data_IF_285197337154
#
_entry.id   IF_285197337154
#
_cell.length_a   1.000
_cell.length_b   1.000
_cell.length_c   1.000
_cell.angle_alpha   90.00
_cell.angle_beta   90.00
_cell.angle_gamma   90.00
#
_symmetry.space_group_name_H-M   'P 1'
#
loop_
_entity.id
_entity.type
_entity.pdbx_description
1 polymer ?
#
# COMPACT_ATOMS: atom_id res chain seq x y z
N UNK A 1 -23.49 -9.37 9.63
CA UNK A 1 -22.39 -9.25 9.07
C UNK A 1 -22.05 -7.73 8.55
N UNK A 2 -21.10 -6.94 8.33
CA UNK A 2 -21.35 -5.78 7.78
C UNK A 2 -20.80 -5.97 5.75
N UNK A 3 -21.57 -5.14 5.32
CA UNK A 3 -21.68 -5.39 3.73
C UNK A 3 -20.07 -4.96 3.14
N UNK A 4 -20.39 -4.84 2.48
CA UNK A 4 -18.38 -4.36 1.24
C UNK A 4 -18.68 -3.43 1.14
N UNK A 5 -19.76 -2.20 0.79
CA UNK A 5 -20.08 -0.92 1.30
C UNK A 5 -19.60 -0.61 1.92
N UNK A 6 -20.04 -0.61 3.19
CA UNK A 6 -19.66 -0.28 4.77
C UNK A 6 -18.30 -0.50 5.23
N UNK A 7 -17.93 -1.75 4.69
CA UNK A 7 -16.30 -1.40 5.03
C UNK A 7 -15.58 -0.47 4.09
N UNK A 8 -15.61 -1.00 3.08
CA UNK A 8 -14.94 0.35 2.19
C UNK A 8 -15.10 1.63 2.46
N UNK A 9 -16.00 1.93 3.16
CA UNK A 9 -16.36 3.35 3.86
C UNK A 9 -15.89 3.57 4.94
N UNK A 10 -16.32 2.51 6.12
CA UNK A 10 -15.04 2.36 6.91
C UNK A 10 -13.62 2.93 6.90
N UNK A 11 -12.93 2.03 5.74
CA UNK A 11 -11.58 2.46 5.47
C UNK A 11 -11.16 3.43 4.85
N UNK A 12 -12.09 4.28 4.63
CA UNK A 12 -11.91 5.47 3.13
C UNK A 12 -12.06 6.42 4.46
N UNK A 13 -12.89 6.14 5.69
CA UNK A 13 -13.23 7.08 6.57
C UNK A 13 -12.00 7.38 7.57
N UNK A 14 -11.76 6.17 8.00
CA UNK A 14 -9.86 6.42 9.06
C UNK A 14 -8.81 6.50 7.60
N UNK A 15 -9.02 6.51 6.67
CA UNK A 15 -8.27 7.59 5.76
C UNK A 15 -8.21 8.69 5.98
N UNK A 16 -8.98 9.37 5.73
CA UNK A 16 -9.82 10.30 6.02
C UNK A 16 -9.56 10.77 7.20
N UNK A 17 -9.64 10.51 8.42
CA UNK A 17 -9.28 10.69 9.82
C UNK A 17 -7.92 11.08 9.86
N UNK A 18 -7.03 10.24 9.70
CA UNK A 18 -5.61 10.24 9.65
C UNK A 18 -5.11 11.03 8.78
N UNK A 19 -5.82 11.79 7.43
CA UNK A 19 -4.94 12.78 6.83
C UNK A 19 -5.59 14.20 7.51
N UNK A 20 -6.67 14.06 8.51
CA UNK A 20 -7.23 15.22 8.59
C UNK A 20 -6.10 15.40 10.17
N UNK A 21 -6.08 14.20 10.62
CA UNK A 21 -5.13 14.30 12.26
C UNK A 21 -3.92 14.68 12.22
N UNK A 22 -3.45 14.75 10.41
CA UNK A 22 -2.01 15.06 9.87
C UNK A 22 -1.94 16.58 9.18
N UNK A 23 -2.73 17.01 9.16
CA UNK A 23 -3.47 18.59 8.89
C UNK A 23 -3.50 19.59 10.51
N UNK A 24 -4.04 18.65 10.77
CA UNK A 24 -4.24 19.80 12.23
C UNK A 24 -2.53 19.55 12.61
N UNK A 25 -1.97 18.55 12.38
CA UNK A 25 -0.20 19.21 12.97
C UNK A 25 0.85 19.32 12.16
N UNK A 26 0.03 20.22 11.16
CA UNK A 26 0.99 21.23 10.29
C UNK A 26 1.21 21.29 9.27
N UNK A 27 0.82 19.70 8.62
CA UNK A 27 1.06 18.94 7.44
C UNK A 27 0.47 19.89 6.56
N UNK A 28 1.43 20.19 5.11
CA UNK A 28 0.47 20.70 4.12
C UNK A 28 1.04 20.38 2.63
N UNK A 29 1.67 18.98 2.70
CA UNK A 29 1.55 18.38 1.19
C UNK A 29 0.59 17.49 1.09
N UNK A 30 0.55 16.80 -0.30
CA UNK A 30 -0.48 16.15 -0.65
C UNK A 30 0.17 14.69 -0.23
N UNK A 31 -0.95 13.77 0.30
CA UNK A 31 -0.80 11.94 0.48
C UNK A 31 -0.39 11.51 -0.78
N UNK A 32 0.75 11.42 -1.09
CA UNK A 32 1.27 10.31 -1.82
C UNK A 32 1.80 8.90 -2.19
N UNK A 33 1.44 8.43 -1.00
CA UNK A 33 2.01 6.98 -0.82
C UNK A 33 0.99 6.46 1.03
N UNK A 34 1.05 5.33 0.66
CA UNK A 34 1.13 4.65 2.00
C UNK A 34 1.48 3.98 2.72
N UNK A 35 1.35 3.41 3.83
CA UNK A 35 2.68 2.56 4.76
C UNK A 35 1.60 1.87 5.60
N UNK A 36 2.06 0.30 5.04
CA UNK A 36 0.80 -0.65 5.94
C UNK A 36 1.75 -1.93 6.15
N UNK A 37 1.36 -2.19 7.68
CA UNK A 37 1.95 -3.16 8.50
C UNK A 37 1.03 -4.65 8.44
N UNK A 38 1.65 -5.99 8.20
CA UNK A 38 0.62 -6.85 8.23
C UNK A 38 -0.82 -6.55 7.85
N UNK A 39 -1.93 -6.53 8.12
CA UNK A 39 -3.42 -6.20 7.71
C UNK A 39 -3.28 -5.29 6.83
N UNK A 40 -2.77 -4.04 7.49
CA UNK A 40 -2.68 -2.56 6.77
C UNK A 40 -1.63 -2.77 5.54
N UNK A 41 -0.69 -3.58 5.23
CA UNK A 41 -0.20 -3.83 4.27
C UNK A 41 -1.26 -4.53 3.01
N UNK A 42 -1.93 -5.27 3.15
CA UNK A 42 -2.90 -5.97 2.64
C UNK A 42 -4.00 -5.03 2.09
N UNK A 43 -4.26 -3.65 3.14
CA UNK A 43 -5.23 -2.46 2.19
C UNK A 43 -4.23 -2.00 1.76
N UNK A 44 -3.19 -1.08 1.89
CA UNK A 44 -2.53 -0.23 0.95
C UNK A 44 -2.36 -0.58 -0.24
N UNK A 45 -1.94 -2.14 -0.36
CA UNK A 45 -2.22 -2.44 -1.91
C UNK A 45 -3.29 -2.75 -2.26
N UNK A 46 -4.04 -3.13 -1.69
CA UNK A 46 -5.77 -3.30 -2.27
C UNK A 46 -6.22 -1.78 -2.62
N UNK A 47 -6.10 -0.64 -2.28
CA UNK A 47 -6.04 0.60 -2.29
C UNK A 47 -5.81 0.94 -3.76
N UNK A 48 -4.12 0.85 -3.81
CA UNK A 48 -3.86 0.98 -5.12
C UNK A 48 -4.25 0.34 -6.34
N UNK A 49 -4.52 -0.78 -5.89
CA UNK A 49 -5.25 -1.80 -6.93
C UNK A 49 -6.80 -1.35 -7.72
N UNK A 50 -7.37 -1.05 -5.97
CA UNK A 50 -8.62 -0.23 -6.92
C UNK A 50 -8.60 1.19 -7.61
N UNK A 51 -7.74 2.16 -7.27
CA UNK A 51 -7.64 3.17 -7.78
C UNK A 51 -6.73 2.98 -9.21
N UNK A 52 -5.71 2.09 -9.34
CA UNK A 52 -5.25 1.48 -10.93
C UNK A 52 -6.55 0.62 -11.97
N UNK A 53 -7.72 -0.05 -11.19
CA UNK A 53 -8.83 -0.36 -11.97
C UNK A 53 -9.81 0.48 -11.98
N UNK A 54 -9.97 1.61 -11.37
CA UNK A 54 -10.87 2.57 -11.72
C UNK A 54 -10.13 3.75 -12.73
N UNK A 55 -8.80 4.23 -12.92
CA UNK A 55 -8.13 4.76 -13.78
C UNK A 55 -8.30 4.27 -14.89
N UNK A 56 -8.24 3.03 -15.21
CA UNK A 56 -8.32 2.19 -16.63
C UNK A 56 -9.58 2.22 -16.90
N UNK A 57 -10.94 2.13 -16.42
CA UNK A 57 -11.69 1.62 -16.79
C UNK A 57 -13.20 3.35 -16.67
N UNK A 58 -12.29 4.52 -16.34
CA UNK A 58 -12.82 6.12 -16.41
C UNK A 58 -13.77 5.86 -14.91
N UNK A 59 -13.87 4.71 -14.35
CA UNK A 59 -14.84 5.27 -12.45
C UNK A 59 -14.30 6.32 -11.94
N UNK A 60 -15.19 6.31 -11.04
CA UNK A 60 -14.83 7.10 -10.20
C UNK A 60 -14.70 6.85 -9.07
N UNK A 61 -13.07 7.38 -8.65
CA UNK A 61 -12.10 6.87 -7.67
C UNK A 61 -13.38 7.49 -6.49
N UNK A 62 -13.37 6.93 -5.29
CA UNK A 62 -13.84 7.47 -3.96
C UNK A 62 -12.69 7.75 -3.05
N UNK A 63 -11.52 7.61 -3.57
CA UNK A 63 -10.27 7.92 -2.84
C UNK A 63 -9.86 9.74 -3.45
N UNK A 64 -10.40 10.39 -2.69
CA UNK A 64 -9.73 12.02 -3.13
C UNK A 64 -8.18 11.96 -3.56
N UNK A 65 -7.31 11.05 -2.58
CA UNK A 65 -5.89 10.83 -2.94
C UNK A 65 -5.55 10.34 -4.53
N UNK A 66 -4.37 10.23 -4.83
CA UNK A 66 -3.72 9.78 -6.00
C UNK A 66 -2.48 9.15 -5.65
N UNK A 67 -2.43 7.90 -4.69
CA UNK A 67 -1.55 7.24 -4.39
C UNK A 67 -0.29 7.03 -5.21
N UNK A 68 1.05 7.35 -5.20
CA UNK A 68 2.08 6.84 -6.20
C UNK A 68 2.76 5.67 -5.60
N UNK A 69 2.64 5.45 -4.58
CA UNK A 69 3.13 4.37 -4.04
C UNK A 69 2.72 3.90 -3.16
N UNK A 70 3.35 2.70 -2.45
CA UNK A 70 3.12 2.04 -0.88
C UNK A 70 4.56 1.20 -0.53
N UNK A 71 4.19 1.08 0.77
CA UNK A 71 5.44 0.48 1.74
C UNK A 71 4.34 -0.68 2.02
N UNK A 72 4.87 -1.87 2.08
CA UNK A 72 4.12 -2.55 2.37
C UNK A 72 5.09 -4.08 3.21
N UNK A 73 4.89 -3.74 4.80
CA UNK A 73 5.75 -4.18 5.66
C UNK A 73 4.81 -5.68 6.31
N UNK A 74 5.81 -6.88 5.66
CA UNK A 74 4.97 -7.98 6.11
C UNK A 74 3.55 -8.15 5.88
N UNK A 75 3.51 -7.76 4.61
CA UNK A 75 1.66 -7.87 3.87
C UNK A 75 1.61 -9.66 3.17
N UNK A 76 0.70 -9.83 3.61
CA UNK A 76 0.12 -11.38 3.37
C UNK A 76 -1.22 -10.79 2.31
N UNK A 77 -1.10 -11.46 0.84
CA UNK A 77 -2.55 -11.86 0.33
C UNK A 77 -3.30 -12.57 0.67
N UNK A 78 -4.53 -12.78 -0.34
CA UNK A 78 -4.73 -12.13 -1.44
C UNK A 78 -5.22 -10.93 -1.21
N UNK A 79 -4.94 -10.12 -2.24
CA UNK A 79 -5.79 -8.37 -2.31
C UNK A 79 -7.36 -8.51 -1.99
N UNK A 80 -7.84 -7.25 -1.34
CA UNK A 80 -9.32 -6.86 -1.35
C UNK A 80 -9.43 -6.41 -2.24
N UNK A 81 -11.34 -6.53 -2.71
CA UNK A 81 -11.98 -5.85 -3.76
C UNK A 81 -12.26 -4.50 -3.22
N UNK A 82 -11.95 -3.35 -2.93
CA UNK A 82 -12.28 -2.18 -2.42
C UNK A 82 -13.32 -1.36 -3.81
N UNK A 83 -14.09 -1.81 -4.58
CA UNK A 83 -14.73 -1.30 -5.38
C UNK A 83 -16.32 -2.29 -5.16
N UNK A 84 -17.15 -2.14 -4.12
CA UNK A 84 -18.43 -2.36 -3.74
C UNK A 84 -18.90 -2.44 -4.78
N UNK A 85 -19.55 -1.68 -5.96
CA UNK A 85 -20.72 -1.57 -6.59
C UNK A 85 -20.55 -2.38 -8.11
N UNK A 86 -19.38 -3.08 -7.83
CA UNK A 86 -18.62 -4.10 -9.42
C UNK A 86 -18.46 -5.73 -8.52
N UNK A 87 -18.65 -6.37 -9.62
CA UNK A 87 -17.94 -8.26 -8.53
C UNK A 87 -16.73 -8.38 -9.16
N UNK A 88 -16.86 -8.99 -7.60
CA UNK A 88 -15.01 -9.08 -6.87
C UNK A 88 -14.43 -9.71 -8.47
N UNK A 89 -13.11 -9.29 -8.77
CA UNK A 89 -12.56 -10.30 -9.52
C UNK A 89 -12.14 -11.68 -9.18
N UNK A 90 -12.11 -12.82 -9.84
CA UNK A 90 -11.26 -13.89 -9.75
C UNK A 90 -9.67 -13.40 -8.48
N UNK A 91 -9.46 -14.19 -7.59
CA UNK A 91 -7.61 -14.56 -7.10
C UNK A 91 -8.04 -13.13 -6.16
N UNK A 92 -9.42 -12.53 -5.92
CA UNK A 92 -9.39 -11.21 -4.80
C UNK A 92 -10.36 -11.60 -3.80
N UNK A 93 -10.26 -11.37 -2.61
CA UNK A 93 -11.34 -10.80 -1.42
C UNK A 93 -12.24 -10.07 -1.77
N UNK A 94 -13.67 -10.50 -1.46
CA UNK A 94 -14.61 -9.30 -0.92
C UNK A 94 -14.02 -8.45 0.27
N UNK A 95 -14.24 -6.85 0.03
CA UNK A 95 -14.13 -6.32 1.33
C UNK A 95 -15.31 -7.19 2.38
N UNK A 96 -16.14 -7.60 2.33
CA UNK A 96 -17.50 -8.38 3.22
C UNK A 96 -16.94 -9.35 3.74
N UNK A 97 -15.60 -10.01 3.34
CA UNK A 97 -14.46 -11.40 3.75
C UNK A 97 -13.45 -10.58 4.51
N UNK A 98 -13.20 -9.46 4.85
CA UNK A 98 -12.26 -8.84 5.59
C UNK A 98 -11.93 -9.93 7.01
N UNK A 99 -13.25 -9.58 7.44
CA UNK A 99 -13.23 -9.66 9.26
C UNK A 99 -13.01 -11.45 9.36
N UNK A 100 -13.54 -12.32 8.38
CA UNK A 100 -13.37 -13.35 8.43
C UNK A 100 -12.17 -14.31 7.79
N UNK A 101 -11.28 -13.58 7.25
CA UNK A 101 -10.02 -14.38 6.07
C UNK A 101 -8.90 -14.43 7.06
N UNK A 102 -9.06 -15.61 8.38
CA UNK A 102 -7.97 -16.00 9.06
C UNK A 102 -8.32 -17.42 8.48
N UNK A 103 -9.61 -17.95 7.98
CA UNK A 103 -9.85 -19.18 7.35
C UNK A 103 -10.12 -19.25 5.99
N UNK A 104 -9.26 -20.12 5.15
CA UNK A 104 -9.27 -20.96 4.34
C UNK A 104 -9.86 -21.02 2.37
N UNK A 105 -9.31 -19.45 2.26
CA UNK A 105 -9.46 -19.17 1.09
C UNK A 105 -7.98 -19.81 0.27
N UNK A 106 -8.46 -21.47 -0.56
CA UNK A 106 -7.82 -22.08 -0.88
C UNK A 106 -7.03 -21.70 -1.76
N UNK A 107 -5.72 -21.54 -1.87
CA UNK A 107 -4.55 -21.42 -2.81
C UNK A 107 -4.90 -22.29 -3.90
N UNK A 108 -5.52 -22.05 -4.60
CA UNK A 108 -6.26 -22.74 -6.28
C UNK A 108 -4.73 -21.66 -6.96
N UNK A 109 -3.84 -22.71 -7.22
CA UNK A 109 -2.58 -21.95 -8.11
C UNK A 109 -2.96 -21.65 -9.60
N UNK A 110 -4.14 -22.03 -9.94
CA UNK A 110 -4.77 -21.80 -11.36
C UNK A 110 -5.32 -20.67 -11.53
N UNK A 111 -5.65 -19.73 -10.29
CA UNK A 111 -6.35 -18.38 -10.36
C UNK A 111 -5.72 -17.33 -10.73
N UNK A 112 -4.65 -17.46 -11.22
CA UNK A 112 -3.64 -16.54 -11.24
C UNK A 112 -3.35 -15.83 -12.62
N UNK A 113 -4.99 -15.82 -13.25
CA UNK A 113 -4.54 -15.24 -15.10
C UNK A 113 -3.80 -14.05 -14.50
N UNK A 114 -3.16 -13.78 -14.81
CA UNK A 114 -2.52 -12.37 -15.06
C UNK A 114 -2.69 -11.08 -15.57
N UNK A 115 -4.23 -11.02 -15.96
CA UNK A 115 -5.02 -9.67 -16.10
C UNK A 115 -4.82 -8.68 -15.75
N UNK A 116 -4.45 -8.58 -13.85
CA UNK A 116 -4.74 -7.25 -13.41
C UNK A 116 -3.42 -7.25 -12.34
N UNK A 117 -2.10 -7.48 -12.85
CA UNK A 117 -1.17 -6.97 -11.76
C UNK A 117 -1.00 -5.77 -11.10
N UNK A 118 -0.86 -5.11 -9.74
CA UNK A 118 -0.46 -3.55 -9.42
C UNK A 118 0.78 -3.43 -10.40
N UNK A 119 0.69 -2.71 -11.04
CA UNK A 119 1.56 -1.40 -11.50
C UNK A 119 2.04 -0.32 -10.96
N UNK A 120 1.04 0.01 -10.17
CA UNK A 120 1.72 0.97 -9.10
C UNK A 120 3.08 0.63 -8.32
N UNK A 121 3.92 1.48 -8.50
CA UNK A 121 5.05 1.40 -7.47
C UNK A 121 4.79 0.36 -5.88
N UNK A 122 5.33 -0.45 -5.58
CA UNK A 122 5.16 -1.17 -3.96
C UNK A 122 6.37 -1.05 -3.56
N UNK A 123 7.18 -0.76 -2.84
CA UNK A 123 8.17 -1.50 -1.55
C UNK A 123 7.71 -2.43 -0.68
N UNK A 124 8.34 -3.58 -0.61
CA UNK A 124 7.88 -4.72 0.32
C UNK A 124 9.53 -4.37 0.99
N UNK A 125 8.70 -4.51 2.25
CA UNK A 125 9.17 -5.15 3.44
C UNK A 125 9.41 -6.48 3.82
N UNK A 126 10.48 -6.86 3.76
CA UNK A 126 10.22 -8.76 4.63
C UNK A 126 11.47 -8.96 5.48
N UNK A 127 10.93 -9.43 6.80
CA UNK A 127 11.98 -9.87 7.68
C UNK A 127 12.23 -10.86 7.67
N UNK A 128 13.54 -11.36 7.26
CA UNK A 128 14.06 -12.58 6.63
C UNK A 128 13.63 -13.43 7.98
N UNK A 129 13.62 -13.40 8.97
CA UNK A 129 13.52 -14.47 10.65
C UNK A 129 11.82 -14.33 10.74
N UNK A 130 11.04 -13.97 9.52
CA UNK A 130 9.31 -14.03 10.06
C UNK A 130 8.68 -15.39 9.55
N UNK A 131 7.91 -15.96 10.46
CA UNK A 131 7.33 -17.32 10.11
C UNK A 131 6.43 -17.16 8.70
N UNK A 132 5.50 -16.38 8.70
CA UNK A 132 5.16 -16.05 7.23
C UNK A 132 6.00 -15.62 5.91
N UNK A 133 7.15 -15.12 6.18
CA UNK A 133 8.05 -14.58 4.99
C UNK A 133 7.48 -15.31 3.68
N UNK A 134 7.24 -16.59 3.69
CA UNK A 134 6.85 -17.37 2.24
C UNK A 134 5.63 -16.62 1.72
N UNK A 135 4.55 -16.10 2.70
CA UNK A 135 3.18 -15.47 2.24
C UNK A 135 3.62 -14.06 1.61
N UNK A 136 4.93 -13.29 2.73
CA UNK A 136 5.16 -12.11 1.82
C UNK A 136 5.00 -11.89 0.65
N UNK A 137 6.11 -13.05 0.64
CA UNK A 137 7.27 -13.12 -1.24
C UNK A 137 6.08 -14.05 -2.35
N UNK A 138 4.76 -14.58 -1.49
CA UNK A 138 3.91 -14.86 -2.67
C UNK A 138 2.95 -13.44 -2.71
N UNK A 139 2.66 -12.70 -2.02
CA UNK A 139 1.86 -11.58 -2.58
C UNK A 139 2.56 -10.47 -3.45
N UNK A 140 4.10 -10.53 -2.89
CA UNK A 140 5.40 -9.68 -3.99
C UNK A 140 4.70 -10.43 -5.51
N UNK A 141 5.01 -11.91 -5.51
CA UNK A 141 5.03 -12.35 -6.63
C UNK A 141 3.30 -12.35 -7.35
N UNK A 142 2.64 -12.73 -6.96
CA UNK A 142 1.47 -12.83 -7.52
C UNK A 142 0.40 -11.37 -7.79
N UNK A 143 0.42 -10.70 -7.12
CA UNK A 143 -0.37 -9.54 -6.74
C UNK A 143 0.52 -7.85 -7.98
N UNK A 144 1.35 -8.34 -7.86
CA UNK A 144 2.21 -7.40 -8.22
C UNK A 144 3.40 -6.84 -9.28
N UNK A 145 3.08 -6.35 -10.51
CA UNK A 145 4.08 -6.17 -11.79
C UNK A 145 5.52 -6.46 -11.10
N UNK A 146 6.23 -7.56 -11.82
CA UNK A 146 8.03 -7.28 -11.31
C UNK A 146 8.73 -6.19 -11.88
N UNK A 147 8.10 -5.38 -12.53
CA UNK A 147 9.01 -3.43 -13.39
C UNK A 147 8.33 -2.15 -12.10
N UNK A 148 7.34 -2.99 -10.61
CA UNK A 148 6.20 -1.60 -10.19
C UNK A 148 7.36 -2.39 -8.67
N UNK A 149 7.75 -3.33 -8.58
CA UNK A 149 8.06 -3.96 -6.86
C UNK A 149 9.68 -3.67 -6.70
N UNK A 150 9.86 -3.04 -5.51
CA UNK A 150 11.08 -2.80 -4.95
C UNK A 150 11.20 -3.98 -3.34
N UNK A 151 11.92 -4.27 -3.45
CA UNK A 151 12.60 -5.41 -2.53
C UNK A 151 13.48 -4.79 -1.04
N UNK A 152 12.89 -5.05 -0.31
CA UNK A 152 13.97 -4.45 1.18
C UNK A 152 13.58 -6.00 2.20
N UNK A 153 14.84 -6.43 2.39
CA UNK A 153 14.90 -7.74 3.01
C UNK A 153 15.81 -7.08 4.07
N UNK A 154 15.38 -7.85 5.61
CA UNK A 154 16.35 -7.38 7.13
C UNK A 154 16.17 -8.36 7.57
N UNK A 155 17.46 -8.92 8.56
CA UNK A 155 16.83 -9.35 9.81
C UNK A 155 15.75 -9.37 11.16
N UNK A 156 14.99 -9.63 10.64
CA UNK A 156 13.49 -9.24 11.61
C UNK A 156 12.60 -10.22 11.44
N UNK A 157 12.23 -10.62 12.31
CA UNK A 157 10.37 -11.00 12.54
C UNK A 157 9.37 -10.36 11.78
N UNK A 158 8.35 -11.13 12.44
CA UNK A 158 6.77 -10.12 11.98
C UNK A 158 6.92 -9.08 12.81
N UNK A 159 7.43 -7.75 12.11
CA UNK A 159 7.06 -6.27 12.94
C UNK A 159 7.88 -5.21 12.01
N UNK A 160 7.70 -4.09 12.51
CA UNK A 160 8.67 -2.80 11.55
C UNK A 160 9.57 -3.00 12.01
N UNK A 161 11.02 -2.47 11.08
CA UNK A 161 11.97 -2.31 11.30
C UNK A 161 12.43 -1.46 12.30
N UNK A 162 13.24 -0.86 13.62
CA UNK A 162 13.49 -0.50 13.84
C UNK A 162 14.92 -0.05 14.47
N UNK A 163 15.96 -0.75 13.89
CA UNK A 163 17.33 -0.70 14.07
C UNK A 163 17.63 0.27 13.29
N UNK A 164 18.62 1.23 13.62
CA UNK A 164 18.69 2.79 12.46
C UNK A 164 19.60 2.07 11.17
N UNK A 165 19.70 1.26 11.15
CA UNK A 165 20.49 0.58 9.65
C UNK A 165 19.53 0.27 9.05
N UNK A 166 18.86 -0.81 9.38
CA UNK A 166 17.46 -1.27 8.80
C UNK A 166 16.04 -0.20 8.52
N UNK A 167 16.10 0.47 9.24
CA UNK A 167 15.26 1.74 9.03
C UNK A 167 15.76 2.89 8.30
N UNK A 168 17.15 3.00 7.42
CA UNK A 168 17.98 3.54 6.86
C UNK A 168 17.72 3.06 5.53
N UNK A 169 17.90 1.72 5.53
CA UNK A 169 18.16 1.39 4.25
C UNK A 169 16.48 1.42 3.66
N UNK A 170 15.44 1.20 4.51
CA UNK A 170 13.96 1.49 4.09
C UNK A 170 13.69 2.57 3.36
N UNK A 171 14.14 4.08 4.61
CA UNK A 171 13.50 5.60 4.44
C UNK A 171 14.50 5.10 3.01
N UNK A 172 15.56 4.87 2.61
CA UNK A 172 16.76 5.59 1.57
C UNK A 172 15.65 5.14 0.16
N UNK A 173 15.13 3.39 -0.02
CA UNK A 173 13.88 3.02 -0.92
C UNK A 173 12.60 3.85 -1.57
N UNK A 174 12.13 4.51 0.10
CA UNK A 174 11.10 5.29 -0.01
C UNK A 174 11.40 6.30 -0.91
N UNK A 175 12.49 7.38 -0.26
CA UNK A 175 13.00 8.52 -1.35
C UNK A 175 13.19 8.04 -2.68
N UNK A 176 13.98 6.72 -3.02
CA UNK A 176 14.52 6.83 -4.62
C UNK A 176 13.08 6.56 -4.95
N UNK A 177 11.73 5.40 -4.92
CA UNK A 177 10.45 5.77 -5.07
C UNK A 177 9.79 6.75 -5.16
N UNK A 178 9.66 7.15 -4.53
CA UNK A 178 8.81 8.45 -4.12
C UNK A 178 9.12 9.73 -5.38
N UNK A 179 10.32 9.27 -5.98
CA UNK A 179 11.18 10.47 -6.65
C UNK A 179 10.80 10.26 -8.53
N UNK A 180 11.04 8.24 -8.00
CA UNK A 180 10.90 7.90 -9.93
C UNK A 180 9.28 8.03 -10.01
N UNK A 181 8.05 7.61 -8.98
CA UNK A 181 7.00 7.54 -9.30
C UNK A 181 6.45 8.87 -9.60
N UNK A 182 5.73 8.46 -11.04
CA UNK A 182 4.92 9.49 -11.97
C UNK A 182 3.50 9.71 -11.24
N UNK A 183 2.84 10.96 -11.35
CA UNK A 183 1.41 10.38 -11.30
C UNK A 183 1.04 10.31 -12.27
N UNK A 184 -0.15 9.30 -12.21
CA UNK A 184 -0.88 9.06 -13.06
C UNK A 184 -1.77 10.02 -13.66
N UNK A 185 -1.75 10.23 -14.89
CA UNK A 185 -2.78 11.89 -15.73
C UNK A 185 -2.16 12.79 -15.47
N UNK A 186 -0.68 13.06 -15.63
CA UNK A 186 -0.26 14.06 -16.00
C UNK A 186 0.42 14.70 -17.13
N UNK A 187 0.32 15.23 -18.09
CA UNK A 187 1.31 15.53 -19.32
C UNK A 187 2.25 16.44 -19.08
N UNK A 188 3.67 16.01 -19.91
CA UNK A 188 4.90 16.13 -19.73
C UNK A 188 4.91 17.81 -19.87
N UNK A 189 5.08 18.88 -18.66
CA UNK A 189 5.46 19.68 -18.40
C UNK A 189 4.84 20.66 -17.06
N UNK A 190 6.02 19.29 -16.31
CA UNK A 190 6.55 20.68 -15.28
C UNK A 190 7.98 19.83 -14.27
N UNK A 191 8.82 20.00 -15.27
CA UNK A 191 9.80 20.50 -14.67
C UNK A 191 10.60 21.70 -13.77
N UNK A 192 11.37 21.02 -12.58
CA UNK A 192 12.20 22.16 -11.80
C UNK A 192 10.80 22.59 -10.30
N UNK A 193 11.69 21.59 -9.52
CA UNK A 193 12.02 22.02 -8.26
C UNK A 193 12.09 21.43 -7.38
N UNK A 194 14.08 20.67 -7.22
CA UNK A 194 14.36 20.33 -6.54
C UNK A 194 15.88 20.91 -6.07
N UNK A 195 14.96 21.70 -4.86
CA UNK A 195 16.65 22.66 -4.02
C UNK A 195 16.15 22.03 -2.92
N UNK A 196 17.83 22.01 -2.44
CA UNK A 196 18.42 21.62 -0.86
C UNK A 196 17.30 20.12 -0.34
N UNK A 197 18.52 19.27 -0.53
CA UNK A 197 17.89 18.39 0.93
C UNK A 197 19.86 18.63 1.71
N UNK A 198 19.17 19.10 2.50
CA UNK A 198 20.59 19.65 3.80
C UNK A 198 19.85 18.48 4.71
N UNK A 199 21.05 17.48 4.85
CA UNK A 199 21.00 16.29 5.98
C UNK A 199 21.30 16.79 7.28
N UNK A 200 19.58 17.15 7.99
CA UNK A 200 19.50 16.78 9.39
C UNK A 200 17.90 17.32 10.31
N UNK A 201 17.60 16.83 10.75
CA UNK A 201 17.20 15.94 11.94
C UNK A 201 16.04 16.18 12.02
N UNK A 202 14.95 15.01 11.78
CA UNK A 202 13.72 14.72 12.16
C UNK A 202 12.29 15.10 11.40
N UNK A 203 11.95 14.35 10.42
CA UNK A 203 10.84 15.06 10.37
C UNK A 203 10.14 16.42 9.48
N UNK A 204 10.76 17.00 8.68
CA UNK A 204 9.74 17.61 7.93
C UNK A 204 9.82 17.33 6.72
N UNK A 205 8.58 16.76 5.76
CA UNK A 205 7.88 17.09 4.39
C UNK A 205 6.93 16.39 3.46
N UNK A 206 7.18 15.05 4.11
CA UNK A 206 6.63 14.05 3.71
C UNK A 206 5.36 12.99 4.92
N UNK A 207 4.23 12.97 4.83
CA UNK A 207 3.35 12.38 5.39
C UNK A 207 3.48 10.92 4.93
N UNK A 208 4.07 9.76 5.24
CA UNK A 208 3.28 8.82 5.27
C UNK A 208 2.70 8.11 6.71
N UNK A 209 1.62 7.70 6.42
CA UNK A 209 0.48 7.56 7.12
C UNK A 209 0.55 6.10 7.66
N UNK A 210 1.04 5.69 9.06
CA UNK A 210 1.56 4.48 9.61
C UNK A 210 0.11 4.22 10.15
N UNK A 211 -1.08 3.02 9.54
CA UNK A 211 -1.33 2.29 9.68
C UNK A 211 -1.34 1.65 10.94
N UNK A 212 -1.32 1.40 12.18
CA UNK A 212 -1.19 0.65 12.98
C UNK A 212 -2.48 -0.36 13.05
N UNK A 213 -2.27 -1.33 13.21
CA UNK A 213 -3.46 -1.96 13.52
C UNK A 213 -3.85 -1.57 15.35
N UNK A 214 -4.84 -1.25 15.93
CA UNK A 214 -5.06 -1.66 17.16
C UNK A 214 -4.65 -2.73 18.06
N UNK A 215 -3.93 -2.79 18.88
CA UNK A 215 -3.62 -2.92 20.38
C UNK A 215 -4.52 -4.15 20.88
N UNK A 216 -4.12 -5.12 21.36
CA UNK A 216 -4.74 -6.13 21.94
C UNK A 216 -6.16 -7.03 22.04
#
# INVERSE_FOLDING_TARGET
MASAAEVVGLIEAALGDAIAADDLRGATGEVVGLLGFSQGAKIAASLLYAQQHCLSTGGAINVEHKFRFAVLLAGRGPLVWLVPNLPTPPGLLSAAQLSTAVLGVADSEDAAHHCHLLQVPTIHVHGLSDPGLELHRRMLKRYCHPDSVTLVEWHGEHRVPIRSGDVELMVQQIYRVAREAVVPGRCEQADRVVKHVELWPVFRGVSCLVASSLGE
#
